data_IF_290458310785
#
_entry.id   IF_290458310785
#
_cell.length_a   1.000
_cell.length_b   1.000
_cell.length_c   1.000
_cell.angle_alpha   90.00
_cell.angle_beta   90.00
_cell.angle_gamma   90.00
#
_symmetry.space_group_name_H-M   'P 1'
#
loop_
_entity.id
_entity.type
_entity.pdbx_description
1 polymer ?
#
# COMPACT_ATOMS: atom_id res chain seq x y z
N UNK A 1 13.00 4.10 -0.24
CA UNK A 1 13.04 3.27 0.66
C UNK A 1 13.75 2.19 1.62
N UNK A 2 13.81 1.07 0.27
CA UNK A 2 14.45 -0.20 0.57
C UNK A 2 15.73 0.19 0.37
N UNK A 3 16.32 0.95 -0.78
CA UNK A 3 18.11 1.06 -1.33
C UNK A 3 18.61 1.91 -0.23
N UNK A 4 18.22 2.76 0.93
CA UNK A 4 18.36 3.28 1.79
C UNK A 4 18.89 2.29 3.12
N UNK A 5 17.97 1.64 3.41
CA UNK A 5 18.07 0.65 4.66
C UNK A 5 19.79 -0.08 4.24
N UNK A 6 19.61 -0.95 2.97
CA UNK A 6 20.36 -1.69 2.56
C UNK A 6 22.03 -0.60 2.68
N UNK A 7 22.07 0.71 2.26
CA UNK A 7 23.26 1.20 2.52
C UNK A 7 24.21 1.46 4.20
N UNK A 8 22.69 1.63 4.72
CA UNK A 8 23.03 1.37 6.26
C UNK A 8 23.75 0.30 6.73
N UNK A 9 23.60 -0.65 6.30
CA UNK A 9 24.23 -2.32 6.96
C UNK A 9 23.10 -2.70 7.79
N UNK A 10 21.57 -2.03 7.68
CA UNK A 10 20.78 -2.44 9.02
C UNK A 10 19.53 -3.82 8.27
N UNK A 11 19.73 -4.81 8.91
CA UNK A 11 19.12 -5.65 9.09
C UNK A 11 17.60 -5.52 9.52
N UNK A 12 17.00 -4.50 9.17
CA UNK A 12 15.70 -4.14 9.58
C UNK A 12 14.82 -4.00 8.24
N UNK A 13 15.16 -4.46 6.98
CA UNK A 13 14.04 -4.79 6.31
C UNK A 13 13.30 -5.69 6.44
N UNK A 14 11.89 -5.87 6.08
CA UNK A 14 11.06 -6.70 6.35
C UNK A 14 11.46 -7.84 5.25
N UNK A 15 11.24 -9.56 5.75
CA UNK A 15 11.09 -10.44 5.14
C UNK A 15 10.56 -10.95 3.74
N UNK A 16 8.97 -10.45 3.82
CA UNK A 16 8.28 -10.81 3.26
C UNK A 16 7.28 -9.45 3.10
N UNK A 17 6.79 -9.28 1.62
CA UNK A 17 6.35 -7.81 1.63
C UNK A 17 4.86 -8.29 0.68
N UNK A 18 3.49 -8.22 0.70
CA UNK A 18 2.60 -8.41 0.35
C UNK A 18 1.76 -7.19 0.03
N UNK A 19 1.75 -6.91 -1.04
CA UNK A 19 0.75 -5.60 -1.67
C UNK A 19 -0.44 -5.95 -2.53
N UNK A 20 -1.33 -5.17 -2.10
CA UNK A 20 -2.50 -5.78 -2.91
C UNK A 20 -2.41 -5.56 -4.48
N UNK A 21 -1.70 -4.91 -5.08
CA UNK A 21 -1.27 -5.07 -6.50
C UNK A 21 -1.11 -6.43 -7.03
N UNK A 22 -0.93 -7.10 -6.39
CA UNK A 22 -0.37 -8.76 -6.74
C UNK A 22 -0.15 -9.36 -5.38
N UNK A 23 -0.93 -10.53 -6.77
CA UNK A 23 -1.94 -11.19 -5.60
C UNK A 23 -0.56 -12.66 -4.91
N UNK A 24 -1.53 -13.18 -3.51
CA UNK A 24 0.04 -14.04 -3.58
C UNK A 24 -0.50 -15.36 -3.01
N UNK A 25 0.24 -16.07 -2.98
CA UNK A 25 -0.25 -17.74 -2.44
C UNK A 25 0.18 -17.68 -1.32
N UNK A 26 -0.86 -18.63 -0.57
CA UNK A 26 -0.61 -18.85 0.96
C UNK A 26 0.44 -20.14 1.32
N UNK A 27 0.54 -20.92 0.61
CA UNK A 27 1.37 -21.95 0.60
C UNK A 27 2.89 -21.77 0.47
N UNK A 28 3.73 -20.89 -0.32
CA UNK A 28 4.50 -20.07 -1.26
C UNK A 28 5.25 -19.26 0.50
N UNK A 29 3.95 -18.42 0.69
CA UNK A 29 3.92 -17.41 2.01
C UNK A 29 4.48 -18.05 3.30
N UNK A 30 3.57 -19.14 3.22
CA UNK A 30 3.70 -20.36 5.02
C UNK A 30 5.25 -20.74 4.62
N UNK A 31 5.76 -21.29 3.38
CA UNK A 31 7.13 -21.98 2.67
C UNK A 31 8.12 -21.29 3.15
N UNK A 32 7.62 -19.45 3.02
CA UNK A 32 8.79 -18.39 3.34
C UNK A 32 8.72 -18.03 4.42
N UNK A 33 8.10 -18.03 5.34
CA UNK A 33 8.07 -17.77 6.68
C UNK A 33 8.74 -19.11 7.27
N UNK A 34 8.49 -20.22 7.11
CA UNK A 34 9.70 -21.39 7.48
C UNK A 34 10.92 -21.34 7.24
N UNK A 35 11.23 -20.79 6.09
CA UNK A 35 12.50 -20.69 5.16
C UNK A 35 13.00 -19.58 6.45
N UNK A 36 12.58 -19.01 6.29
CA UNK A 36 12.77 -17.17 7.59
C UNK A 36 13.28 -17.66 8.89
N UNK A 37 12.23 -17.98 9.53
CA UNK A 37 12.45 -18.34 11.09
C UNK A 37 13.56 -19.51 11.06
N UNK A 38 13.79 -20.59 10.28
CA UNK A 38 15.04 -21.48 10.38
C UNK A 38 16.27 -20.95 10.68
N UNK A 39 16.53 -20.01 9.23
CA UNK A 39 17.34 -19.06 9.18
C UNK A 39 17.77 -18.20 10.27
N UNK A 40 16.78 -17.41 10.34
CA UNK A 40 16.87 -15.93 11.27
C UNK A 40 16.54 -15.75 12.84
N UNK A 41 15.56 -16.94 13.06
CA UNK A 41 14.85 -17.40 14.16
C UNK A 41 13.45 -16.31 14.37
N UNK A 42 13.68 -15.45 13.38
CA UNK A 42 12.13 -14.85 13.44
C UNK A 42 11.83 -14.36 12.10
N UNK A 43 10.74 -13.79 11.51
CA UNK A 43 10.49 -13.01 10.19
C UNK A 43 9.82 -11.99 10.65
N UNK A 44 9.81 -10.58 10.13
CA UNK A 44 9.15 -10.28 9.78
C UNK A 44 8.43 -9.65 8.33
N UNK A 45 7.44 -9.74 8.58
CA UNK A 45 6.59 -9.19 6.95
C UNK A 45 5.56 -7.80 6.98
N UNK A 46 5.58 -7.32 5.91
CA UNK A 46 4.75 -5.82 5.84
C UNK A 46 3.55 -6.54 5.19
N UNK A 47 2.33 -6.38 5.39
CA UNK A 47 1.19 -6.30 4.41
C UNK A 47 0.14 -4.81 4.58
N UNK A 48 -0.16 -5.21 3.19
CA UNK A 48 -0.95 -4.03 2.78
C UNK A 48 -2.70 -4.49 3.29
N UNK A 49 -3.24 -3.86 3.41
CA UNK A 49 -4.58 -3.75 3.23
C UNK A 49 -5.41 -4.34 2.23
N UNK A 50 -6.32 -4.77 2.20
CA UNK A 50 -6.94 -5.42 0.47
C UNK A 50 -6.06 -6.49 -0.17
N UNK A 51 -5.13 -7.10 0.22
CA UNK A 51 -4.24 -7.93 -0.33
C UNK A 51 -5.19 -9.20 -0.65
N UNK A 52 -5.12 -10.10 -1.87
CA UNK A 52 -5.92 -10.84 -2.37
C UNK A 52 -4.94 -11.75 -2.93
N UNK A 53 -6.16 -13.02 -2.62
CA UNK A 53 -5.07 -14.22 -2.75
C UNK A 53 -5.39 -14.30 -4.25
N UNK A 54 -4.58 -15.82 -4.83
CA UNK A 54 -4.79 -15.79 -6.25
C UNK A 54 -5.85 -16.34 -6.72
N UNK A 55 -7.19 -16.45 -6.37
CA UNK A 55 -8.37 -15.95 -6.49
C UNK A 55 -8.97 -14.60 -6.46
N UNK A 56 -8.71 -13.91 -6.24
CA UNK A 56 -8.76 -12.60 -6.36
C UNK A 56 -9.72 -12.67 -4.88
N UNK A 57 -9.32 -13.11 -3.92
CA UNK A 57 -10.48 -12.83 -2.51
C UNK A 57 -9.47 -12.11 -1.82
N UNK A 58 -9.94 -10.71 -1.12
CA UNK A 58 -9.48 -10.49 -0.16
C UNK A 58 -9.44 -11.05 1.28
N UNK A 59 -8.38 -11.29 1.98
CA UNK A 59 -7.70 -11.74 3.19
C UNK A 59 -9.00 -11.31 4.15
N UNK A 60 -9.00 -9.90 4.45
CA UNK A 60 -9.41 -8.85 5.42
C UNK A 60 -10.78 -8.60 5.21
N UNK A 61 -11.40 -8.84 4.04
CA UNK A 61 -12.91 -7.87 3.60
C UNK A 61 -13.82 -8.77 4.92
N UNK A 62 -14.71 -7.63 5.26
CA UNK A 62 -15.62 -7.77 6.61
C UNK A 62 -16.62 -7.53 5.15
N UNK A 63 -17.47 -8.61 5.05
CA UNK A 63 -18.98 -8.35 3.93
C UNK A 63 -19.75 -8.14 4.65
N UNK A 64 -20.06 -8.09 6.01
CA UNK A 64 -21.17 -7.56 6.68
C UNK A 64 -20.80 -6.47 7.45
N UNK A 65 -19.82 -5.72 6.86
CA UNK A 65 -19.62 -3.78 7.07
C UNK A 65 -19.32 -3.59 6.10
N UNK A 66 -20.37 -2.36 5.59
CA UNK A 66 -20.43 -2.06 4.32
C UNK A 66 -19.77 -0.57 4.53
N UNK A 67 -19.12 0.06 4.04
CA UNK A 67 -18.97 1.56 3.90
C UNK A 67 -19.90 2.77 3.57
N UNK A 68 -19.77 4.07 3.54
CA UNK A 68 -20.89 4.82 3.17
C UNK A 68 -21.03 4.55 1.88
N UNK A 69 -20.35 4.08 0.73
CA UNK A 69 -20.18 3.85 -0.83
C UNK A 69 -20.86 2.38 -0.85
N UNK A 70 -20.98 1.40 0.29
CA UNK A 70 -21.42 0.35 -0.31
C UNK A 70 -20.54 -1.02 -0.42
N UNK A 71 -19.28 -0.56 -0.34
CA UNK A 71 -17.94 -1.38 -0.52
C UNK A 71 -17.98 -2.33 0.47
N UNK A 72 -17.47 -3.16 1.17
CA UNK A 72 -16.64 -3.93 2.53
C UNK A 72 -15.41 -3.15 2.69
N UNK A 73 -15.84 -3.22 4.25
CA UNK A 73 -14.81 -2.62 5.04
C UNK A 73 -13.47 -3.15 5.09
N UNK A 74 -12.40 -3.18 4.47
CA UNK A 74 -11.26 -3.28 4.35
C UNK A 74 -10.33 -3.34 6.01
N UNK A 75 -10.69 -4.38 6.82
CA UNK A 75 -9.80 -3.91 8.21
C UNK A 75 -9.47 -5.54 8.59
N UNK A 76 -8.18 -5.79 9.23
CA UNK A 76 -7.69 -6.77 9.77
C UNK A 76 -7.62 -8.25 8.77
N UNK A 77 -6.59 -7.82 7.50
CA UNK A 77 -5.48 -8.77 6.83
C UNK A 77 -4.47 -9.26 7.17
N UNK A 78 -4.02 -7.57 8.39
CA UNK A 78 -2.45 -8.99 8.92
C UNK A 78 -2.91 -9.77 10.44
N UNK A 79 -4.39 -9.24 10.74
CA UNK A 79 -4.91 -10.33 12.14
C UNK A 79 -5.70 -11.61 11.62
N UNK A 80 -5.61 -11.57 10.70
CA UNK A 80 -6.56 -12.88 9.47
C UNK A 80 -5.24 -13.51 9.28
N UNK A 81 -4.22 -12.80 8.66
CA UNK A 81 -3.10 -13.34 7.97
C UNK A 81 -2.33 -14.38 9.48
N UNK A 82 -2.17 -13.43 10.88
CA UNK A 82 -2.09 -13.63 11.65
C UNK A 82 -2.69 -15.17 12.22
N UNK A 83 -3.56 -15.46 12.47
CA UNK A 83 -4.66 -16.64 12.54
C UNK A 83 -4.25 -17.89 11.63
N UNK A 84 -3.95 -17.37 10.53
CA UNK A 84 -3.48 -19.01 9.11
C UNK A 84 -1.72 -18.83 9.99
N UNK A 85 -1.26 -18.53 10.09
CA UNK A 85 0.11 -18.40 10.46
C UNK A 85 0.17 -19.07 12.03
N UNK A 86 -0.41 -18.75 12.34
CA UNK A 86 -0.63 -19.17 13.84
C UNK A 86 -1.02 -21.23 13.99
N UNK A 87 -2.18 -20.57 12.94
CA UNK A 87 -3.12 -22.17 12.89
C UNK A 87 -2.05 -23.37 12.13
N UNK A 88 -1.22 -23.10 11.52
CA UNK A 88 -0.30 -23.65 10.42
C UNK A 88 1.18 -24.09 11.09
N UNK A 89 2.18 -23.10 11.22
CA UNK A 89 3.18 -23.15 12.08
C UNK A 89 3.00 -23.56 13.46
N UNK A 90 2.09 -23.21 14.10
CA UNK A 90 1.89 -23.13 15.83
C UNK A 90 3.39 -22.43 16.65
N UNK A 91 3.47 -20.74 16.07
CA UNK A 91 4.23 -20.21 15.79
C UNK A 91 3.77 -19.03 16.50
N UNK A 92 4.54 -18.49 17.55
CA UNK A 92 4.25 -16.72 18.53
C UNK A 92 4.56 -15.97 17.47
N UNK A 93 3.00 -15.51 16.84
CA UNK A 93 2.96 -14.47 16.07
C UNK A 93 2.03 -12.97 16.52
N UNK A 94 2.79 -11.37 16.00
CA UNK A 94 2.18 -10.55 16.76
C UNK A 94 1.56 -9.50 14.99
N UNK A 95 0.46 -8.63 15.85
CA UNK A 95 0.51 -7.80 14.84
C UNK A 95 1.04 -6.53 15.26
N UNK A 96 1.48 -5.39 14.50
CA UNK A 96 1.34 -4.22 14.50
C UNK A 96 0.67 -3.33 13.50
N UNK A 97 -0.77 -2.77 14.38
CA UNK A 97 -1.01 -2.27 13.17
C UNK A 97 -0.44 -0.35 13.27
N UNK A 98 -0.11 0.31 11.77
CA UNK A 98 0.27 1.43 12.09
C UNK A 98 0.08 3.07 12.81
N UNK A 99 -1.41 2.41 11.76
CA UNK A 99 -2.44 3.81 11.59
C UNK A 99 -1.89 4.76 11.83
N UNK A 100 -1.96 5.80 12.66
CA UNK A 100 -1.29 7.39 11.91
C UNK A 100 -0.23 7.38 12.28
N UNK A 101 0.66 6.67 13.03
CA UNK A 101 1.86 6.86 12.91
C UNK A 101 2.78 7.10 11.68
N UNK A 102 2.67 6.33 10.65
CA UNK A 102 2.95 6.32 9.12
C UNK A 102 2.49 7.71 8.54
N UNK A 103 1.28 8.23 8.49
CA UNK A 103 1.42 9.63 8.07
C UNK A 103 2.28 10.52 9.14
N UNK A 104 2.33 10.37 10.08
CA UNK A 104 2.66 11.63 11.22
C UNK A 104 4.54 11.43 11.02
N UNK A 105 4.87 10.46 10.59
CA UNK A 105 6.06 9.96 10.35
C UNK A 105 7.01 11.48 9.31
N UNK A 106 7.20 12.65 9.28
CA UNK A 106 7.50 13.20 8.64
C UNK A 106 9.30 13.16 8.49
N UNK A 107 9.95 13.04 9.66
CA UNK A 107 11.32 12.10 9.01
C UNK A 107 11.48 11.19 8.10
N UNK A 108 10.46 10.56 7.43
CA UNK A 108 10.68 9.82 6.74
C UNK A 108 9.33 9.80 5.32
N UNK A 109 9.11 11.41 4.87
CA UNK A 109 8.46 11.97 3.98
C UNK A 109 9.47 12.16 2.72
N UNK A 110 8.80 11.45 1.52
CA UNK A 110 10.01 11.76 0.88
C UNK A 110 9.59 13.23 0.57
N UNK A 111 10.56 14.30 -0.30
CA UNK A 111 10.44 15.75 -0.80
C UNK A 111 9.41 15.57 -2.01
N UNK A 112 9.62 14.88 -2.92
CA UNK A 112 8.82 14.57 -4.21
C UNK A 112 7.84 14.34 -3.84
N UNK A 113 7.03 13.69 -2.79
CA UNK A 113 5.58 13.23 -2.45
C UNK A 113 5.15 14.58 -1.76
N UNK A 114 5.86 15.45 -0.95
CA UNK A 114 5.18 16.51 -0.46
C UNK A 114 5.12 17.84 -1.39
N UNK A 115 5.96 17.66 -2.58
CA UNK A 115 5.86 18.47 -3.56
C UNK A 115 4.87 18.60 -4.40
N UNK A 116 4.99 16.94 -4.98
CA UNK A 116 3.27 16.24 -5.84
C UNK A 116 2.19 17.09 -4.73
N UNK A 117 2.04 16.80 -3.57
CA UNK A 117 0.82 16.87 -2.58
C UNK A 117 0.48 18.09 -2.68
N UNK A 118 1.43 18.75 -2.59
CA UNK A 118 1.49 20.60 -2.79
C UNK A 118 0.15 20.96 -4.38
N UNK A 119 1.35 20.62 -5.20
CA UNK A 119 0.65 20.82 -6.79
C UNK A 119 -0.52 20.39 -7.20
N UNK A 120 -0.74 19.13 -6.47
CA UNK A 120 -2.09 19.03 -6.56
C UNK A 120 -2.72 19.59 -6.05
N UNK A 121 -2.87 20.27 -4.78
CA UNK A 121 -3.49 21.24 -4.21
C UNK A 121 -3.86 22.87 -4.61
N UNK A 122 -2.91 23.28 -5.48
CA UNK A 122 -3.10 24.32 -6.25
C UNK A 122 -3.56 24.41 -7.35
N UNK A 123 -3.34 22.97 -8.25
CA UNK A 123 -4.05 22.86 -9.24
C UNK A 123 -5.54 22.50 -8.96
N UNK A 124 -5.91 21.51 -7.87
CA UNK A 124 -7.82 21.54 -7.65
C UNK A 124 -8.14 23.15 -7.35
N UNK A 125 -7.52 23.84 -6.46
CA UNK A 125 -7.96 25.18 -6.37
C UNK A 125 -7.87 26.26 -7.37
N UNK A 126 -6.99 26.10 -8.55
CA UNK A 126 -7.22 26.79 -9.35
C UNK A 126 -8.17 26.48 -10.73
N UNK A 127 -8.22 24.95 -10.54
CA UNK A 127 -9.43 24.46 -11.51
C UNK A 127 -10.66 24.79 -11.19
N UNK A 128 -10.93 24.88 -9.85
CA UNK A 128 -12.14 24.82 -9.46
C UNK A 128 -12.53 26.69 -9.44
N UNK A 129 -11.57 27.27 -9.28
CA UNK A 129 -11.98 29.42 -9.32
C UNK A 129 -12.22 28.85 -11.20
N UNK A 130 -11.35 28.38 -12.13
CA UNK A 130 -11.61 28.56 -13.25
C UNK A 130 -13.36 27.91 -14.01
N UNK A 131 -13.78 27.36 -12.70
CA UNK A 131 -15.16 26.93 -12.87
C UNK A 131 -15.18 25.60 -13.91
N UNK A 132 -13.92 24.63 -13.55
CA UNK A 132 -13.92 23.28 -13.73
C UNK A 132 -14.70 22.60 -12.88
N UNK A 133 -15.49 21.97 -13.38
CA UNK A 133 -16.41 20.79 -12.02
C UNK A 133 -16.21 19.10 -12.19
N UNK A 134 -16.24 18.15 -11.53
CA UNK A 134 -16.68 17.01 -12.42
C UNK A 134 -15.28 16.45 -12.24
N UNK A 135 -14.14 17.02 -11.80
CA UNK A 135 -12.66 16.44 -12.52
C UNK A 135 -11.90 16.04 -10.97
N UNK A 136 -10.99 15.46 -11.37
CA UNK A 136 -9.94 15.60 -9.90
C UNK A 136 -8.78 15.30 -10.84
N UNK A 137 -7.93 15.92 -10.02
CA UNK A 137 -6.16 15.96 -9.86
C UNK A 137 -5.74 14.57 -9.83
N UNK A 138 -4.81 14.57 -10.68
CA UNK A 138 -3.84 13.37 -10.91
C UNK A 138 -2.66 13.54 -10.81
N UNK A 139 -1.03 12.83 -10.70
CA UNK A 139 0.03 13.40 -10.66
C UNK A 139 0.20 12.14 -12.07
N UNK A 140 0.68 13.62 -12.78
CA UNK A 140 1.27 12.78 -14.37
C UNK A 140 3.02 12.43 -14.02
N UNK A 141 3.29 11.19 -14.53
CA UNK A 141 5.07 11.08 -14.73
C UNK A 141 5.34 11.19 -16.08
N UNK A 142 6.22 12.01 -16.35
CA UNK A 142 7.29 11.93 -17.70
C UNK A 142 8.34 11.46 -17.63
N UNK A 143 9.06 10.70 -18.70
CA UNK A 143 10.41 9.89 -18.53
C UNK A 143 11.05 11.31 -19.39
N UNK A 144 11.98 11.95 -18.82
CA UNK A 144 12.75 12.99 -19.62
C UNK A 144 14.04 11.97 -20.56
N UNK A 145 14.63 13.00 -21.56
CA UNK A 145 15.73 12.59 -22.23
C UNK A 145 17.18 11.80 -21.24
N UNK A 146 17.13 12.54 -20.28
CA UNK A 146 18.06 12.30 -20.07
C UNK A 146 18.22 11.23 -18.57
N UNK A 147 16.93 10.61 -18.89
CA UNK A 147 16.25 9.37 -18.23
C UNK A 147 15.93 10.01 -16.86
N UNK A 148 15.97 10.87 -16.16
CA UNK A 148 15.33 11.66 -14.90
C UNK A 148 13.64 11.64 -15.13
N UNK A 149 13.07 11.70 -13.96
CA UNK A 149 11.38 11.39 -14.04
C UNK A 149 10.99 12.88 -13.70
N UNK A 150 10.21 12.94 -14.82
CA UNK A 150 9.26 14.37 -14.48
C UNK A 150 7.95 14.51 -13.85
N UNK A 151 7.44 15.27 -12.59
CA UNK A 151 6.36 15.36 -12.22
C UNK A 151 5.37 16.52 -12.67
N UNK A 152 3.91 16.61 -13.06
CA UNK A 152 2.95 17.75 -13.44
C UNK A 152 2.02 17.21 -12.51
N UNK A 153 0.89 18.11 -12.52
CA UNK A 153 -0.83 17.53 -12.64
C UNK A 153 -1.31 18.12 -13.84
N UNK A 154 -1.91 17.27 -13.77
CA UNK A 154 -3.41 17.22 -14.81
C UNK A 154 -4.73 17.02 -14.62
N UNK A 155 -5.92 17.47 -15.16
CA UNK A 155 -7.28 17.03 -14.56
C UNK A 155 -7.57 15.62 -15.37
N UNK A 156 -8.60 14.77 -14.19
CA UNK A 156 -9.16 13.45 -15.04
C UNK A 156 -10.46 13.51 -15.00
N UNK A 157 -11.14 13.02 -15.44
CA UNK A 157 -12.68 12.87 -15.19
C UNK A 157 -13.22 11.99 -14.30
N UNK A 158 -14.11 12.82 -13.15
CA UNK A 158 -14.39 11.93 -12.18
C UNK A 158 -15.02 10.22 -12.55
N UNK A 159 -15.96 10.57 -13.47
CA UNK A 159 -16.81 9.38 -14.16
C UNK A 159 -15.74 8.23 -14.45
N UNK A 160 -14.36 9.03 -15.03
CA UNK A 160 -13.64 7.26 -15.10
C UNK A 160 -12.73 6.91 -14.22
N UNK A 161 -12.86 7.59 -13.03
CA UNK A 161 -11.94 6.90 -11.90
C UNK A 161 -12.98 6.43 -10.42
N UNK A 162 -14.19 6.97 -10.52
CA UNK A 162 -14.69 6.71 -9.12
C UNK A 162 -15.44 5.05 -9.73
N UNK A 163 -14.73 4.52 -8.90
CA UNK A 163 -15.80 3.22 -8.74
C UNK A 163 -14.54 2.43 -9.62
N UNK A 164 -13.98 2.52 -10.47
CA UNK A 164 -13.23 1.63 -11.72
C UNK A 164 -11.77 1.61 -10.49
N UNK A 165 -11.68 0.06 -10.69
CA UNK A 165 -9.91 -0.69 -10.31
C UNK A 165 -9.46 -0.47 -11.41
N UNK A 166 -8.07 0.09 -11.40
CA UNK A 166 -7.14 0.00 -12.38
C UNK A 166 -5.72 -0.77 -11.78
N UNK A 167 -5.56 -1.62 -12.26
CA UNK A 167 -4.24 -2.53 -12.13
C UNK A 167 -3.02 -2.77 -13.25
#
# INVERSE_FOLDING_TARGET
>A
GQQDNVRRGGRVAPHIVLLPEIRYDMEAVMAKIKEVVEAHRYCVMVVGEGIKDQDGKEIGADVTRLDAFGHPVLAGAAEKLKEHVQGRLNTKTRTVILGYAQRAAGHCASLTDIDNAFACGEAAVRAAVEGQSGFMVKIVRTAREDGTVGWSTGLHPLAEVANVEHF
#
